data_IF_426521638295
#
_entry.id   IF_426521638295
#
_cell.length_a   1.000
_cell.length_b   1.000
_cell.length_c   1.000
_cell.angle_alpha   90.00
_cell.angle_beta   90.00
_cell.angle_gamma   90.00
#
_symmetry.space_group_name_H-M   'P 1'
#
loop_
_entity.id
_entity.type
_entity.pdbx_description
1 polymer ?
#
# COMPACT_ATOMS: atom_id res chain seq x y z
N UNK A 1 4.08 -3.76 -9.75
CA UNK A 1 4.15 -2.45 -8.20
C UNK A 1 2.38 -3.15 -7.76
N UNK A 2 2.72 -2.93 -6.56
CA UNK A 2 1.66 -3.48 -5.93
C UNK A 2 1.25 -2.25 -5.01
N UNK A 3 0.12 -1.72 -4.67
CA UNK A 3 -0.20 -0.20 -3.41
C UNK A 3 -0.18 -0.96 -2.30
N UNK A 4 -0.01 -0.29 -1.48
CA UNK A 4 0.31 -0.18 -0.10
C UNK A 4 -0.93 -0.62 0.29
N UNK A 5 -2.21 -0.18 0.27
CA UNK A 5 -3.58 -0.55 0.48
C UNK A 5 -3.70 -1.73 0.75
N UNK A 6 -3.18 -2.61 -0.47
CA UNK A 6 -3.38 -4.13 -0.96
C UNK A 6 -2.07 -5.06 -0.11
N UNK A 7 -0.96 -4.39 0.16
CA UNK A 7 -0.27 -4.98 0.83
C UNK A 7 -0.39 -5.37 2.15
N UNK A 8 -0.95 -4.58 2.72
CA UNK A 8 -0.87 -4.98 4.22
C UNK A 8 -2.05 -5.72 4.65
N UNK A 9 -3.06 -5.48 3.62
CA UNK A 9 -3.92 -7.22 4.12
C UNK A 9 -3.37 -8.30 3.93
N UNK A 10 -2.55 -8.21 2.75
CA UNK A 10 -2.18 -9.60 2.34
C UNK A 10 -1.06 -10.21 3.33
N UNK A 11 -0.18 -8.68 4.21
CA UNK A 11 0.80 -9.27 5.16
C UNK A 11 -0.03 -10.09 6.61
N UNK A 12 -0.91 -9.62 6.69
CA UNK A 12 -2.07 -9.63 7.90
C UNK A 12 -2.76 -10.66 7.91
N UNK A 13 -2.79 -11.49 6.33
CA UNK A 13 -3.45 -12.94 5.51
C UNK A 13 -5.17 -12.54 6.01
N UNK A 14 -5.72 -11.48 5.45
CA UNK A 14 -7.01 -11.13 5.60
C UNK A 14 -7.49 -10.72 3.88
N UNK A 15 -6.75 -10.44 3.42
CA UNK A 15 -6.68 -10.21 1.36
C UNK A 15 -7.68 -11.48 0.96
N UNK A 16 -8.81 -11.12 0.10
CA UNK A 16 -9.80 -11.36 -0.53
C UNK A 16 -9.08 -11.93 -1.61
N UNK A 17 -8.53 -11.89 -2.07
CA UNK A 17 -7.48 -12.24 -3.43
C UNK A 17 -6.81 -13.58 -3.21
N UNK A 18 -6.99 -14.66 -3.23
CA UNK A 18 -6.27 -15.79 -2.92
C UNK A 18 -4.68 -15.93 -3.83
N UNK A 19 -4.97 -15.53 -5.18
CA UNK A 19 -4.30 -15.43 -6.18
C UNK A 19 -2.89 -14.64 -5.75
N UNK A 20 -2.65 -13.66 -5.16
CA UNK A 20 -2.06 -12.31 -4.59
C UNK A 20 -1.11 -12.96 -3.50
N UNK A 21 -2.61 -13.28 -2.64
CA UNK A 21 -1.49 -13.86 -1.65
C UNK A 21 -0.73 -14.92 -1.36
N UNK A 22 -0.61 -15.84 -2.26
CA UNK A 22 0.24 -16.97 -3.17
C UNK A 22 1.38 -16.27 -3.29
N UNK A 23 1.72 -15.33 -3.72
CA UNK A 23 3.15 -14.19 -4.07
C UNK A 23 4.28 -14.04 -2.73
N UNK A 24 3.06 -13.88 -1.54
CA UNK A 24 3.69 -13.72 0.04
C UNK A 24 3.69 -14.64 0.65
N UNK A 25 4.45 -15.95 0.82
CA UNK A 25 4.14 -17.00 1.84
C UNK A 25 4.30 -16.75 3.47
N UNK A 26 4.82 -15.78 3.23
CA UNK A 26 5.05 -15.66 5.24
C UNK A 26 4.00 -14.50 5.22
N UNK A 27 3.09 -14.45 6.30
CA UNK A 27 2.19 -13.37 6.46
C UNK A 27 2.08 -13.40 8.30
N UNK A 28 3.03 -13.34 8.78
CA UNK A 28 3.00 -12.70 10.07
C UNK A 28 2.75 -11.46 10.46
N UNK A 29 2.59 -10.52 9.65
CA UNK A 29 1.93 -9.27 10.68
C UNK A 29 1.03 -9.31 11.28
N UNK A 30 1.25 -8.62 12.64
CA UNK A 30 0.04 -8.37 13.36
C UNK A 30 -0.38 -6.87 12.84
N UNK A 31 -2.62 -7.22 12.90
CA UNK A 31 -2.55 -5.73 12.76
C UNK A 31 -3.24 -5.69 13.96
N UNK A 32 -3.52 -4.16 14.11
CA UNK A 32 -4.04 -3.78 15.80
C UNK A 32 -4.92 -2.74 15.51
N UNK A 33 -6.45 -2.47 15.98
CA UNK A 33 -7.16 -1.26 15.35
C UNK A 33 -7.74 -1.03 16.27
N UNK A 34 -7.99 0.63 16.77
CA UNK A 34 -9.00 1.31 17.83
C UNK A 34 -10.22 0.58 17.93
N UNK A 35 -11.38 0.49 18.43
CA UNK A 35 -12.72 0.21 18.57
C UNK A 35 -13.56 0.81 19.59
N UNK A 36 -14.00 2.06 19.27
CA UNK A 36 -14.72 2.75 18.41
C UNK A 36 -12.96 3.55 17.62
N UNK A 37 -13.46 3.98 16.18
CA UNK A 37 -12.52 4.70 15.82
C UNK A 37 -12.15 6.03 16.28
N UNK A 38 -11.03 6.45 16.41
CA UNK A 38 -10.49 7.91 17.25
C UNK A 38 -10.78 8.54 16.37
N UNK A 39 -10.26 8.56 15.27
CA UNK A 39 -10.60 9.59 14.08
C UNK A 39 -10.97 9.05 12.93
N UNK A 40 -11.86 9.39 12.34
CA UNK A 40 -12.26 9.29 11.01
C UNK A 40 -12.18 10.18 9.94
N UNK A 41 -11.85 10.30 8.69
CA UNK A 41 -12.32 11.39 7.66
C UNK A 41 -13.56 12.09 7.65
N UNK A 42 -13.65 12.83 7.49
CA UNK A 42 -14.72 13.89 6.77
C UNK A 42 -15.74 13.63 5.69
N UNK A 43 -14.68 13.66 4.72
CA UNK A 43 -14.55 13.45 3.98
C UNK A 43 -14.02 12.08 2.62
N UNK A 44 -14.57 11.38 2.31
CA UNK A 44 -13.51 10.26 1.55
C UNK A 44 -13.82 10.46 0.21
N UNK A 45 -12.87 9.65 -0.88
CA UNK A 45 -12.37 9.78 -2.19
C UNK A 45 -13.65 10.13 -3.16
N UNK A 46 -13.50 11.07 -3.93
CA UNK A 46 -14.73 10.97 -4.75
C UNK A 46 -15.99 11.35 -4.05
N UNK A 47 -15.81 12.45 -2.77
CA UNK A 47 -17.06 13.04 -1.89
C UNK A 47 -16.55 14.45 -2.82
N UNK A 48 -17.98 15.11 -2.59
CA UNK A 48 -17.75 16.67 -2.92
C UNK A 48 -17.41 16.84 -1.64
N UNK A 49 -16.19 17.68 -1.75
CA UNK A 49 -15.60 18.81 -0.65
C UNK A 49 -14.06 18.01 -0.52
N UNK A 50 -13.99 16.84 -0.91
CA UNK A 50 -12.69 15.88 -0.58
C UNK A 50 -11.69 17.04 -1.30
N UNK A 51 -10.90 16.98 -0.02
CA UNK A 51 -9.24 17.37 -0.64
C UNK A 51 -8.14 16.52 -0.35
N UNK A 52 -7.24 16.24 -1.20
CA UNK A 52 -6.14 15.52 -0.90
C UNK A 52 -4.40 16.36 -1.25
N UNK A 53 -3.60 16.29 -0.34
CA UNK A 53 -2.42 16.75 -0.96
C UNK A 53 -1.64 15.85 -1.88
N UNK A 54 -2.09 14.64 -1.44
CA UNK A 54 -1.22 12.93 -2.01
C UNK A 54 -1.57 12.69 -3.50
N UNK A 55 -3.15 12.73 -3.36
CA UNK A 55 -3.55 11.58 -4.74
C UNK A 55 -3.38 11.96 -5.83
N UNK A 56 -2.95 13.58 -6.74
CA UNK A 56 -2.49 13.96 -7.69
C UNK A 56 -0.62 14.08 -7.35
N UNK A 57 -0.21 13.53 -6.86
CA UNK A 57 1.21 13.65 -6.55
C UNK A 57 2.03 12.69 -8.03
N UNK A 58 2.93 13.69 -8.87
CA UNK A 58 3.40 13.62 -10.17
C UNK A 58 4.48 11.95 -9.62
N UNK A 59 4.34 11.03 -10.55
CA UNK A 59 5.66 10.04 -10.61
C UNK A 59 6.97 10.90 -10.43
N UNK A 60 7.93 10.85 -9.61
CA UNK A 60 8.90 11.25 -9.69
C UNK A 60 10.25 10.04 -10.40
N UNK A 61 10.26 10.12 -11.79
CA UNK A 61 11.24 8.96 -12.48
C UNK A 61 12.92 9.41 -11.80
N UNK A 62 13.12 8.52 -11.04
CA UNK A 62 14.83 8.52 -10.81
C UNK A 62 15.57 7.49 -11.90
N UNK A 63 16.00 8.69 -12.83
CA UNK A 63 17.20 8.35 -13.50
C UNK A 63 17.99 7.82 -12.90
N UNK A 64 18.19 6.60 -12.71
CA UNK A 64 19.39 5.92 -12.03
C UNK A 64 20.28 5.31 -12.60
N UNK A 65 21.27 5.73 -13.29
CA UNK A 65 22.46 4.78 -14.31
C UNK A 65 22.79 3.56 -13.82
N UNK A 66 22.41 2.78 -13.43
CA UNK A 66 22.61 1.13 -13.19
C UNK A 66 23.48 0.11 -14.28
N UNK A 67 24.40 0.17 -13.86
CA UNK A 67 25.41 -0.13 -14.70
C UNK A 67 26.63 -0.77 -13.68
N UNK A 68 26.16 -1.78 -12.63
CA UNK A 68 27.18 -2.46 -11.74
C UNK A 68 27.17 -4.34 -12.33
N UNK A 69 28.31 -3.86 -12.97
CA UNK A 69 28.56 -5.42 -13.53
C UNK A 69 29.14 -5.89 -12.72
N UNK A 70 28.35 -7.71 -11.74
CA UNK A 70 28.76 -8.05 -11.49
C UNK A 70 30.33 -9.32 -11.96
N UNK A 71 31.09 -8.85 -11.98
CA UNK A 71 32.83 -9.97 -12.02
C UNK A 71 32.61 -10.66 -11.54
N UNK A 72 32.56 -11.91 -11.49
CA UNK A 72 33.01 -12.98 -10.28
C UNK A 72 34.23 -13.01 -9.62
#
# INVERSE_FOLDING_TARGET
MLPVDEFLPIMFDQHPNDEWKAHFPVRNLQAYSAAPLLVNPTHYTGQDGYISDTEDSAIVEVNVPCHVTNEL
#
